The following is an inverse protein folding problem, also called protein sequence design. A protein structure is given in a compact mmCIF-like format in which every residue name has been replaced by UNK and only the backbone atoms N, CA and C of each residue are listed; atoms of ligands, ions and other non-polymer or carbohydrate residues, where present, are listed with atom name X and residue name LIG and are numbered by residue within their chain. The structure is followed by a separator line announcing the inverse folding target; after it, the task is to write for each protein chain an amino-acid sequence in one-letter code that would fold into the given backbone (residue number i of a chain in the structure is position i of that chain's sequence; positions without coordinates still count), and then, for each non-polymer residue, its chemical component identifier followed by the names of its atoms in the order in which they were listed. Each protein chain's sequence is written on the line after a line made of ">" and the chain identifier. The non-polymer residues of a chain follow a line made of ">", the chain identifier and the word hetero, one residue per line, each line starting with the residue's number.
data_IF_675109690863
#
_entry.id   IF_675109690863
#
_cell.length_a   1.000
_cell.length_b   1.000
_cell.length_c   1.000
_cell.angle_alpha   90.00
_cell.angle_beta   90.00
_cell.angle_gamma   90.00
#
_symmetry.space_group_name_H-M   'P 1'
#
loop_
_entity.id
_entity.type
_entity.pdbx_description
1 polymer ?
#
# COMPACT_ATOMS: atom_id res chain seq x y z
N UNK A 1 27.13 5.08 15.45
CA UNK A 1 26.72 5.79 14.61
C UNK A 1 25.15 5.33 14.17
N UNK A 2 24.34 6.51 15.30
CA UNK A 2 23.15 6.37 14.97
C UNK A 2 22.67 6.75 13.62
N UNK A 3 22.32 5.91 12.68
CA UNK A 3 21.75 6.02 11.42
C UNK A 3 20.23 7.14 11.49
N UNK A 4 20.66 8.24 10.69
CA UNK A 4 20.01 9.32 10.69
C UNK A 4 18.71 8.55 10.66
N UNK A 5 17.59 8.89 11.29
CA UNK A 5 16.49 8.69 10.48
C UNK A 5 15.79 9.80 9.27
N UNK A 6 15.94 8.92 8.20
CA UNK A 6 15.45 10.78 7.29
C UNK A 6 13.94 10.81 7.25
N UNK A 7 13.64 11.80 8.54
CA UNK A 7 12.33 12.33 8.73
C UNK A 7 12.07 13.22 7.49
N UNK A 8 12.56 13.66 6.72
CA UNK A 8 12.35 14.06 5.58
C UNK A 8 12.11 13.61 3.92
N UNK A 9 10.88 13.78 3.36
CA UNK A 9 10.41 13.08 2.11
C UNK A 9 11.79 13.51 1.19
N UNK A 10 11.57 12.30 0.98
CA UNK A 10 12.51 12.32 -0.70
C UNK A 10 11.51 11.67 -1.81
N UNK A 11 11.74 12.82 -3.43
CA UNK A 11 10.67 12.56 -4.10
C UNK A 11 11.45 11.33 -4.73
N UNK A 12 12.73 11.23 -5.10
CA UNK A 12 13.76 9.92 -5.57
C UNK A 12 13.58 9.10 -4.68
N UNK A 13 13.41 8.83 -3.38
CA UNK A 13 12.83 7.54 -2.80
C UNK A 13 11.33 6.60 -3.59
N UNK A 14 10.77 8.28 -3.32
CA UNK A 14 9.26 7.77 -4.37
C UNK A 14 9.17 7.34 -5.33
N UNK A 15 9.98 7.76 -6.35
CA UNK A 15 10.12 7.31 -7.25
C UNK A 15 10.83 6.29 -7.67
N UNK A 16 11.90 5.48 -6.93
CA UNK A 16 12.56 4.44 -6.60
C UNK A 16 11.94 3.38 -6.11
N UNK A 17 11.09 3.56 -5.34
CA UNK A 17 9.79 2.51 -4.68
C UNK A 17 8.97 2.17 -5.96
N UNK A 18 8.55 3.18 -6.19
CA UNK A 18 7.33 2.83 -7.50
C UNK A 18 7.56 2.06 -8.39
N UNK A 19 9.27 2.67 -9.20
CA UNK A 19 9.57 1.60 -10.09
C UNK A 19 9.63 0.42 -9.77
N UNK A 20 10.62 0.05 -8.49
CA UNK A 20 10.51 -1.65 -8.05
C UNK A 20 9.34 -2.23 -7.95
N UNK A 21 8.07 -0.88 -7.54
CA UNK A 21 7.19 -2.13 -7.35
C UNK A 21 6.38 -2.77 -8.60
N UNK A 22 7.34 -2.29 -9.99
CA UNK A 22 6.69 -3.18 -10.78
C UNK A 22 7.49 -3.97 -11.10
N UNK A 23 7.16 -4.88 -11.17
CA UNK A 23 7.70 -6.68 -11.30
C UNK A 23 7.26 -6.93 -12.98
N UNK A 24 7.95 -8.15 -13.10
CA UNK A 24 7.42 -8.86 -14.39
C UNK A 24 6.04 -9.10 -14.40
N UNK A 25 5.79 -9.56 -15.67
CA UNK A 25 4.45 -9.75 -16.12
C UNK A 25 3.44 -8.52 -16.33
N UNK A 26 3.94 -7.36 -15.90
CA UNK A 26 2.84 -6.62 -15.61
C UNK A 26 2.09 -6.33 -14.27
N UNK A 27 2.61 -6.87 -13.29
CA UNK A 27 2.48 -7.03 -11.96
C UNK A 27 3.23 -6.00 -11.06
N UNK A 28 2.59 -5.87 -9.63
CA UNK A 28 2.75 -5.05 -8.66
C UNK A 28 3.61 -5.67 -7.21
N UNK A 29 4.41 -5.40 -7.05
CA UNK A 29 4.87 -5.82 -5.95
C UNK A 29 4.51 -5.30 -4.82
N UNK A 30 3.13 -5.69 -3.61
CA UNK A 30 2.44 -5.40 -2.86
C UNK A 30 3.56 -4.41 -1.60
N UNK A 31 4.12 -5.01 -1.07
CA UNK A 31 5.29 -4.05 -0.19
C UNK A 31 5.85 -3.23 -0.93
N UNK A 32 6.38 -3.06 -1.57
CA UNK A 32 7.02 -1.89 -2.42
C UNK A 32 5.86 -1.00 -2.45
N UNK A 33 4.94 -0.97 -3.52
CA UNK A 33 3.97 -0.22 -3.52
C UNK A 33 3.61 0.54 -1.81
N UNK A 34 3.17 -0.45 -0.91
CA UNK A 34 3.19 -0.06 0.39
C UNK A 34 4.15 1.11 0.97
N UNK A 35 5.61 0.88 0.52
CA UNK A 35 6.65 1.63 0.83
C UNK A 35 6.86 2.97 -0.17
N UNK A 36 5.99 3.22 -0.93
CA UNK A 36 5.99 4.14 -2.02
C UNK A 36 4.85 5.28 -1.43
N UNK A 37 4.16 4.37 -0.70
CA UNK A 37 2.74 5.59 0.18
C UNK A 37 2.98 5.85 1.00
N UNK A 38 4.22 5.14 2.21
CA UNK A 38 4.95 5.89 3.47
C UNK A 38 5.42 6.72 2.91
N UNK A 39 6.32 6.72 1.67
CA UNK A 39 7.26 7.67 1.76
C UNK A 39 6.41 9.38 1.36
N UNK A 40 5.13 8.85 0.81
CA UNK A 40 4.07 10.11 0.04
C UNK A 40 3.71 10.42 1.09
N UNK A 41 3.39 10.18 2.07
CA UNK A 41 2.64 10.35 3.37
C UNK A 41 3.64 11.14 4.18
N UNK A 42 5.12 11.24 4.44
CA UNK A 42 5.78 11.95 4.68
C UNK A 42 5.52 13.04 4.07
N UNK A 43 5.13 13.32 2.85
CA UNK A 43 5.08 14.25 1.78
C UNK A 43 3.44 15.08 2.13
N UNK A 44 2.76 14.53 2.42
CA UNK A 44 1.41 14.99 2.95
C UNK A 44 1.32 15.37 4.88
N UNK A 45 1.96 15.24 5.28
CA UNK A 45 2.62 15.53 6.52
C UNK A 45 3.14 17.12 6.46
N UNK A 46 4.27 16.92 5.82
CA UNK A 46 5.39 18.47 5.38
C UNK A 46 4.40 19.37 4.84
N UNK A 47 3.47 19.15 4.26
CA UNK A 47 1.69 20.44 3.63
C UNK A 47 1.23 20.87 4.87
N UNK A 48 1.13 20.06 5.88
CA UNK A 48 0.55 20.77 7.27
C UNK A 48 -0.65 19.68 7.85
N UNK A 49 -1.20 20.74 8.30
CA UNK A 49 -2.50 19.76 9.26
C UNK A 49 -3.78 20.23 8.32
N UNK A 50 -3.52 20.65 7.16
CA UNK A 50 -4.80 20.44 5.95
C UNK A 50 -4.66 19.07 5.84
N UNK A 51 -3.58 18.59 5.25
CA UNK A 51 -3.49 17.02 4.46
C UNK A 51 -3.57 15.91 5.57
N UNK A 52 -3.91 16.16 6.54
CA UNK A 52 -3.86 15.35 8.08
C UNK A 52 -5.40 14.10 7.91
N UNK A 53 -6.36 14.71 7.21
CA UNK A 53 -7.11 13.80 7.11
C UNK A 53 -6.65 12.71 5.96
N UNK A 54 -6.30 13.18 4.71
CA UNK A 54 -5.96 12.15 3.41
C UNK A 54 -4.56 10.97 4.32
N UNK A 55 -3.75 12.29 4.86
CA UNK A 55 -2.88 11.27 5.29
C UNK A 55 -3.30 9.88 6.72
N UNK A 56 -4.21 10.38 7.49
CA UNK A 56 -5.21 9.24 8.50
C UNK A 56 -5.42 8.44 7.36
N UNK A 57 -6.33 8.90 6.48
CA UNK A 57 -7.02 7.90 5.84
C UNK A 57 -6.37 6.68 4.58
N UNK A 58 -5.14 7.41 4.36
CA UNK A 58 -3.92 6.07 3.76
C UNK A 58 -3.59 5.43 4.67
N UNK A 59 -2.93 6.03 6.02
CA UNK A 59 -2.69 4.51 6.96
C UNK A 59 -3.22 3.95 6.87
N UNK A 60 -4.49 4.24 7.66
CA UNK A 60 -5.33 3.17 7.68
C UNK A 60 -5.35 1.71 6.32
N UNK A 61 -5.40 2.64 5.62
CA UNK A 61 -5.55 1.25 4.37
C UNK A 61 -4.18 0.52 4.50
N UNK A 62 -3.21 1.27 4.29
CA UNK A 62 -1.79 0.50 4.12
C UNK A 62 -1.93 -0.91 5.49
N UNK A 63 -2.59 0.16 6.51
CA UNK A 63 -2.54 -0.54 7.69
C UNK A 63 -2.79 -2.06 7.56
N UNK A 64 -4.42 -2.32 6.84
CA UNK A 64 -5.12 -2.85 6.44
C UNK A 64 -3.88 -4.18 5.70
N UNK A 65 -3.36 -3.56 4.34
CA UNK A 65 -2.72 -4.33 3.54
C UNK A 65 -1.46 -4.86 4.31
N UNK A 66 -1.03 -4.50 4.82
CA UNK A 66 0.25 -4.86 5.83
C UNK A 66 0.03 -5.69 6.79
N UNK A 67 -1.71 -6.33 7.40
CA UNK A 67 -2.05 -7.07 8.01
C UNK A 67 -1.73 -8.30 6.89
N UNK A 68 -2.67 -7.83 6.07
CA UNK A 68 -2.75 -9.27 4.74
C UNK A 68 -1.36 -10.01 4.36
N UNK A 69 0.05 -9.13 4.48
CA UNK A 69 1.47 -9.22 4.19
C UNK A 69 2.00 -10.00 5.59
N UNK A 70 1.52 -9.29 6.83
CA UNK A 70 2.03 -10.05 7.91
C UNK A 70 1.65 -11.77 8.38
N UNK A 71 0.34 -11.89 8.15
CA UNK A 71 0.09 -12.67 8.38
C UNK A 71 0.26 -14.26 7.27
N UNK A 72 1.53 -15.27 7.94
CA UNK A 72 1.25 -16.29 7.54
C UNK A 72 0.26 -17.19 6.54
N UNK A 73 -0.88 -17.04 6.90
CA UNK A 73 -1.85 -17.33 5.88
C UNK A 73 -1.93 -16.79 4.78
N UNK A 74 -1.86 -15.60 4.83
CA UNK A 74 -2.10 -15.10 3.65
C UNK A 74 -0.87 -14.39 2.97
N UNK A 75 -0.14 -13.94 3.71
CA UNK A 75 1.73 -13.74 2.89
C UNK A 75 1.68 -13.63 1.65
N UNK A 76 2.07 -15.45 1.48
CA UNK A 76 2.60 -15.62 0.09
C UNK A 76 1.36 -15.18 -1.32
N UNK A 77 0.29 -15.27 -0.88
CA UNK A 77 -1.19 -14.87 -1.68
C UNK A 77 -0.83 -13.43 -2.22
N UNK A 78 -0.53 -12.35 -1.22
CA UNK A 78 -0.66 -10.79 -0.70
C UNK A 78 0.43 -10.58 -1.76
N UNK A 79 1.66 -10.96 -2.18
CA UNK A 79 2.92 -10.53 -2.30
C UNK A 79 2.86 -10.02 -3.31
N UNK A 80 2.17 -10.16 -4.48
CA UNK A 80 1.37 -9.23 -5.53
C UNK A 80 0.30 -8.59 -5.75
N UNK A 81 -0.31 -7.86 -6.70
CA UNK A 81 -1.47 -7.16 -6.74
C UNK A 81 -2.39 -8.50 -7.49
N UNK A 82 -1.57 -9.09 -8.22
CA UNK A 82 -2.66 -10.03 -9.64
C UNK A 82 -2.46 -11.18 -8.51
N UNK A 83 -1.99 -11.68 -7.74
CA UNK A 83 -2.14 -13.02 -6.46
C UNK A 83 -3.03 -12.70 -5.69
N UNK A 84 -3.05 -11.47 -5.19
CA UNK A 84 -3.88 -11.25 -3.90
C UNK A 84 -5.44 -11.49 -4.76
N UNK A 85 -5.64 -9.91 -5.59
CA UNK A 85 -6.90 -10.76 -6.60
C UNK A 85 -7.26 -12.11 -7.44
N UNK A 86 -6.40 -13.37 -7.62
CA UNK A 86 -6.68 -14.32 -7.80
C UNK A 86 -7.03 -15.03 -6.47
N UNK A 87 -6.35 -14.57 -5.22
CA UNK A 87 -6.68 -15.59 -4.19
C UNK A 87 -8.14 -14.83 -3.92
N UNK A 88 -8.28 -13.93 -3.56
CA UNK A 88 -9.59 -13.12 -2.87
C UNK A 88 -10.41 -13.54 -4.28
N UNK A 89 -10.67 -13.71 -5.25
CA UNK A 89 -11.70 -14.23 -6.45
C UNK A 89 -11.84 -15.74 -6.30
N UNK A 90 -10.73 -16.43 -6.44
CA UNK A 90 -10.88 -17.77 -5.85
C UNK A 90 -11.46 -18.67 -4.45
N UNK A 91 -11.43 -17.73 -3.74
CA UNK A 91 -12.09 -18.07 -2.09
C UNK A 91 -13.36 -17.59 -1.50
N UNK A 92 -13.81 -16.80 -3.08
CA UNK A 92 -15.22 -15.62 -3.21
C UNK A 92 -15.21 -15.02 -2.08
N UNK A 93 -14.08 -13.86 -1.67
CA UNK A 93 -13.51 -13.03 -0.24
C UNK A 93 -14.20 -11.70 -1.29
N UNK A 94 -14.01 -11.61 -2.37
CA UNK A 94 -14.48 -10.16 -2.86
C UNK A 94 -15.73 -9.87 -2.72
N UNK A 95 -16.33 -10.45 -2.34
CA UNK A 95 -18.50 -10.36 -2.15
C UNK A 95 -18.67 -10.83 -0.48
N UNK A 96 -17.88 -11.56 -0.22
CA UNK A 96 -18.31 -11.75 1.50
C UNK A 96 -18.14 -10.79 2.30
N UNK A 97 -19.85 -10.30 2.60
CA UNK A 97 -20.07 -9.52 3.78
C UNK A 97 -19.20 -9.40 5.12
N UNK A 98 -18.88 -8.72 5.68
CA UNK A 98 -18.13 -8.59 7.06
C UNK A 98 -16.64 -8.94 6.72
N UNK A 99 -16.27 -9.15 5.85
CA UNK A 99 -14.72 -9.66 5.52
C UNK A 99 -14.48 -8.05 4.62
N UNK A 100 -12.91 -7.38 5.18
CA UNK A 100 -12.27 -6.41 4.78
C UNK A 100 -11.48 -6.56 3.57
N UNK A 101 -11.88 -6.32 1.96
CA UNK A 101 -10.77 -7.40 1.05
C UNK A 101 -9.42 -6.50 0.69
N UNK A 102 -8.61 -6.85 0.66
CA UNK A 102 -7.30 -6.41 0.06
C UNK A 102 -7.80 -5.64 -1.56
N UNK A 103 -8.36 -6.37 -2.44
CA UNK A 103 -8.39 -5.70 -3.54
C UNK A 103 -9.21 -4.55 -3.44
N UNK A 104 -10.23 -4.17 -2.22
CA UNK A 104 -11.49 -3.05 -2.45
C UNK A 104 -10.38 -2.35 -1.78
N UNK A 105 -9.64 -2.69 -0.68
CA UNK A 105 -9.10 -1.61 0.05
C UNK A 105 -7.79 -1.00 -0.90
N UNK A 106 -6.48 -1.72 -1.80
CA UNK A 106 -5.95 -1.38 -2.71
C UNK A 106 -6.62 -0.38 -3.61
N UNK A 107 -7.57 -0.64 -4.46
CA UNK A 107 -8.45 0.25 -5.27
C UNK A 107 -8.77 1.70 -4.24
N UNK A 108 -9.15 1.40 -3.42
CA UNK A 108 -9.38 2.86 -2.68
C UNK A 108 -8.34 3.79 -2.21
N UNK A 109 -7.12 2.96 -2.01
CA UNK A 109 -5.66 3.48 -1.73
C UNK A 109 -5.02 4.10 -3.49
N UNK A 110 -5.39 3.68 -4.03
CA UNK A 110 -4.97 3.88 -5.97
C UNK A 110 -5.92 5.19 -5.90
N UNK A 111 -6.85 5.31 -5.81
CA UNK A 111 -7.58 5.97 -5.93
C UNK A 111 -7.50 7.58 -5.37
N UNK A 112 -7.25 7.27 -4.01
CA UNK A 112 -7.31 8.73 -3.54
C UNK A 112 -5.36 9.28 -3.43
N UNK A 113 -4.63 8.78 -4.73
CA UNK A 113 -3.98 9.57 -5.31
C UNK A 113 -4.16 10.10 -6.56
N UNK A 114 -5.16 9.68 -7.04
CA UNK A 114 -5.71 9.78 -8.97
C UNK A 114 -6.63 11.01 -8.77
N UNK A 115 -7.45 11.32 -8.09
CA UNK A 115 -8.43 12.52 -8.29
C UNK A 115 -7.64 14.28 -7.36
#
# INVERSE_FOLDING_TARGET
>A
MALENNEKFDLKVVQDNFSTALCEEDDVQLQSYLNSYEELNKFFTLMGTVFGFVSKDLKSKMEILAEFLANEKTSDNFTTVKKMIEYERDNQLLHKKGYTSGSRTLLRLHRGLGE
#
